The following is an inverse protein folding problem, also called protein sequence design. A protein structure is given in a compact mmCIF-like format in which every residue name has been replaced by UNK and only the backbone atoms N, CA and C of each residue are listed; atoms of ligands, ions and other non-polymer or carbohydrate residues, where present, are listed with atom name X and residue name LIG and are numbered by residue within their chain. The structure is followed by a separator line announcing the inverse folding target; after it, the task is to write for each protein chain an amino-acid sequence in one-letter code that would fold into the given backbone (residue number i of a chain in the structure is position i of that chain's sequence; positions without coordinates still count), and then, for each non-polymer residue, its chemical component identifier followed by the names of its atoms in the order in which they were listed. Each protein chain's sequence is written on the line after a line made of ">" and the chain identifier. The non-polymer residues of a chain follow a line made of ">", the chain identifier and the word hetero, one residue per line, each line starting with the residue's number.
data_IF_555929473206
#
_entry.id   IF_555929473206
#
_cell.length_a   1.000
_cell.length_b   1.000
_cell.length_c   1.000
_cell.angle_alpha   90.00
_cell.angle_beta   90.00
_cell.angle_gamma   90.00
#
_symmetry.space_group_name_H-M   'P 1'
#
loop_
_entity.id
_entity.type
_entity.pdbx_description
1 polymer ?
#
# COMPACT_ATOMS: atom_id res chain seq x y z
N UNK A 1 2.37 -4.93 -21.40
CA UNK A 1 2.95 -5.45 -20.19
C UNK A 1 3.93 -3.83 -19.49
N UNK A 2 4.32 -3.39 -19.01
CA UNK A 2 5.46 -2.83 -18.26
C UNK A 2 6.10 -4.11 -18.13
N UNK A 3 7.77 -4.07 -19.06
CA UNK A 3 8.74 -4.84 -18.22
C UNK A 3 9.67 -4.13 -17.47
N UNK A 4 8.87 -3.50 -16.13
CA UNK A 4 9.67 -2.85 -14.98
C UNK A 4 9.75 -3.83 -13.73
N UNK A 5 9.31 -5.39 -14.06
CA UNK A 5 8.97 -6.47 -12.75
C UNK A 5 8.16 -6.08 -12.02
N UNK A 6 7.25 -5.52 -12.25
CA UNK A 6 5.70 -4.83 -11.23
C UNK A 6 4.80 -5.91 -12.07
N UNK A 7 4.05 -6.39 -11.39
CA UNK A 7 2.64 -6.93 -11.29
C UNK A 7 1.69 -7.13 -10.73
N UNK A 8 0.56 -6.46 -10.92
CA UNK A 8 -0.41 -6.60 -9.61
C UNK A 8 -1.99 -7.83 -10.20
N UNK A 9 -2.18 -9.00 -9.76
CA UNK A 9 -3.05 -9.70 -10.03
C UNK A 9 -3.83 -9.18 -8.85
N UNK A 10 -4.85 -8.87 -9.43
CA UNK A 10 -6.48 -8.26 -8.06
C UNK A 10 -7.61 -9.81 -8.38
N UNK A 11 -7.57 -10.59 -7.53
CA UNK A 11 -8.33 -11.45 -7.24
C UNK A 11 -9.56 -11.18 -6.14
N UNK A 12 -10.83 -11.85 -6.16
CA UNK A 12 -11.79 -11.81 -5.63
C UNK A 12 -11.41 -12.13 -4.18
N UNK A 13 -11.06 -12.68 -3.40
CA UNK A 13 -10.81 -13.09 -2.23
C UNK A 13 -9.23 -12.85 -1.88
N UNK A 14 -8.17 -12.06 -2.62
CA UNK A 14 -6.70 -11.98 -2.69
C UNK A 14 -5.88 -11.57 -4.10
N UNK A 15 -5.31 -10.60 -3.72
CA UNK A 15 -5.10 -9.90 -4.60
C UNK A 15 -3.10 -10.12 -4.69
N UNK A 16 -2.60 -10.56 -5.53
CA UNK A 16 -1.38 -11.34 -5.73
C UNK A 16 -0.06 -10.28 -6.55
N UNK A 17 0.81 -9.26 -5.89
CA UNK A 17 1.47 -8.23 -6.37
C UNK A 17 2.38 -9.03 -7.01
N UNK A 18 3.29 -9.02 -7.56
CA UNK A 18 4.92 -9.66 -8.19
C UNK A 18 5.78 -8.72 -8.15
N UNK A 19 6.76 -8.69 -7.42
CA UNK A 19 8.28 -7.43 -7.49
C UNK A 19 8.95 -8.81 -7.77
N UNK A 20 9.58 -8.87 -9.27
CA UNK A 20 10.58 -9.56 -9.84
C UNK A 20 11.39 -8.90 -11.01
N UNK A 21 12.35 -9.29 -10.76
CA UNK A 21 13.71 -9.24 -11.72
C UNK A 21 15.00 -10.42 -11.73
N UNK A 22 15.81 -10.38 -12.16
CA UNK A 22 16.94 -11.03 -12.75
C UNK A 22 17.97 -11.32 -11.20
N UNK A 23 17.86 -10.22 -10.19
CA UNK A 23 18.36 -10.59 -9.21
C UNK A 23 17.64 -10.90 -8.10
N UNK A 24 16.46 -10.15 -8.12
CA UNK A 24 15.77 -10.89 -6.50
C UNK A 24 14.06 -11.05 -7.46
N UNK A 25 12.93 -11.68 -6.75
CA UNK A 25 12.10 -12.16 -6.80
C UNK A 25 10.97 -12.41 -5.69
N UNK A 26 9.73 -11.43 -5.30
CA UNK A 26 9.06 -12.20 -4.31
C UNK A 26 7.80 -11.90 -4.78
N UNK A 27 6.53 -12.24 -3.81
CA UNK A 27 5.08 -12.10 -4.34
C UNK A 27 4.63 -11.28 -2.73
N UNK A 28 3.91 -10.56 -2.96
CA UNK A 28 3.16 -9.58 -1.77
C UNK A 28 1.72 -10.07 -2.01
N UNK A 29 1.15 -11.03 -0.80
CA UNK A 29 -0.15 -11.54 -0.88
C UNK A 29 -1.12 -10.44 -0.21
N UNK A 30 -2.13 -9.94 -0.35
CA UNK A 30 -3.09 -8.52 -0.21
C UNK A 30 -4.28 -9.52 0.15
N UNK A 31 -4.77 -9.77 1.60
CA UNK A 31 -6.24 -10.12 1.50
C UNK A 31 -7.05 -9.33 2.31
N UNK A 32 -8.42 -9.41 2.09
CA UNK A 32 -9.47 -8.50 3.47
C UNK A 32 -9.06 -8.79 4.63
N UNK A 33 -8.65 -7.78 5.25
CA UNK A 33 -8.01 -7.45 6.77
C UNK A 33 -9.38 -6.69 7.22
N UNK A 34 -9.21 -6.45 9.01
CA UNK A 34 -9.28 -5.88 9.60
C UNK A 34 -9.65 -4.39 9.55
N UNK A 35 -8.76 -4.17 8.65
CA UNK A 35 -8.10 -2.62 8.51
C UNK A 35 -8.08 -1.92 7.10
N UNK A 36 -8.91 -3.22 5.75
CA UNK A 36 -8.99 -2.93 4.56
C UNK A 36 -10.36 -3.44 4.24
N UNK A 37 -10.90 -3.88 4.80
CA UNK A 37 -12.76 -4.46 4.57
C UNK A 37 -13.18 -3.35 4.09
N UNK A 38 -13.68 -2.31 4.01
CA UNK A 38 -14.17 -1.41 3.91
C UNK A 38 -13.75 -0.79 2.46
N UNK A 39 -12.90 -1.16 1.66
CA UNK A 39 -12.59 -0.83 0.28
C UNK A 39 -13.17 -2.05 -0.68
N UNK A 40 -13.14 -1.50 -2.13
CA UNK A 40 -13.69 -2.19 -2.63
C UNK A 40 -12.65 -3.26 -3.36
N UNK A 41 -13.20 -4.64 -3.87
CA UNK A 41 -12.33 -5.32 -3.92
C UNK A 41 -11.10 -5.71 -4.64
N UNK A 42 -11.23 -4.60 -5.42
CA UNK A 42 -10.54 -4.29 -6.08
C UNK A 42 -9.00 -3.22 -6.07
N UNK A 43 -9.43 -2.15 -5.25
CA UNK A 43 -8.94 -1.56 -4.43
C UNK A 43 -8.08 -1.64 -3.18
N UNK A 44 -8.67 -2.84 -2.28
CA UNK A 44 -8.26 -3.46 -1.19
C UNK A 44 -6.16 -3.70 -1.61
N UNK A 45 -5.73 -4.05 -2.26
CA UNK A 45 -3.84 -3.72 -2.17
C UNK A 45 -3.72 -2.33 -2.18
N UNK A 46 -4.05 -1.25 -2.79
CA UNK A 46 -3.98 0.25 -2.82
C UNK A 46 -4.58 0.72 -0.98
N UNK A 47 -5.26 0.40 -0.56
CA UNK A 47 -5.90 0.83 0.77
C UNK A 47 -4.68 0.26 1.50
N UNK A 48 -4.54 -1.37 2.06
CA UNK A 48 -4.00 -2.01 2.37
C UNK A 48 -2.39 -1.48 2.59
N UNK A 49 -1.81 -1.48 1.36
CA UNK A 49 -0.50 -0.35 1.41
C UNK A 49 0.27 0.39 2.04
N UNK A 50 -1.16 1.52 1.51
CA UNK A 50 -1.36 3.13 1.84
C UNK A 50 -0.88 3.05 3.34
N UNK A 51 -2.23 2.01 3.97
CA UNK A 51 -2.38 2.37 5.52
C UNK A 51 -1.20 1.80 6.20
N UNK A 52 -0.56 0.16 5.69
CA UNK A 52 0.51 -0.22 6.54
C UNK A 52 1.70 0.73 6.02
N UNK A 53 2.04 1.19 4.81
CA UNK A 53 3.44 2.09 5.01
C UNK A 53 2.99 3.23 5.88
N UNK A 54 1.88 4.01 5.96
CA UNK A 54 1.47 5.32 6.70
C UNK A 54 2.14 4.97 8.47
N UNK A 55 1.80 3.46 8.89
CA UNK A 55 1.73 2.71 10.01
C UNK A 55 3.23 2.54 10.51
N UNK A 56 4.08 1.74 9.11
CA UNK A 56 5.10 1.71 9.56
C UNK A 56 6.23 2.69 9.80
N UNK A 57 6.02 3.75 8.58
CA UNK A 57 6.92 5.11 9.04
C UNK A 57 6.27 5.40 10.44
N UNK A 58 5.15 6.30 11.16
CA UNK A 58 4.68 6.64 11.70
C UNK A 58 5.16 5.78 12.98
N UNK A 59 5.47 4.60 13.41
CA UNK A 59 6.53 4.07 14.39
C UNK A 59 7.88 4.87 14.50
N UNK A 60 8.83 5.23 13.62
CA UNK A 60 10.03 5.79 14.17
C UNK A 60 10.82 4.82 14.36
N UNK A 61 10.96 3.33 14.13
CA UNK A 61 11.48 2.24 14.21
C UNK A 61 13.12 2.36 13.64
N UNK A 62 14.28 2.67 14.54
CA UNK A 62 15.35 3.14 13.56
C UNK A 62 15.65 2.13 12.79
N UNK A 63 15.68 0.65 13.00
CA UNK A 63 15.81 -0.10 12.06
C UNK A 63 15.39 -0.44 10.64
N UNK A 64 13.68 0.14 10.75
CA UNK A 64 12.62 -0.02 9.29
C UNK A 64 13.37 1.15 8.63
N UNK A 65 13.49 2.49 9.46
CA UNK A 65 14.31 3.86 8.56
C UNK A 65 15.32 3.18 8.20
N UNK A 66 16.60 2.52 9.10
CA UNK A 66 17.91 2.30 8.03
C UNK A 66 17.44 1.30 6.79
N UNK A 67 16.82 0.26 7.12
CA UNK A 67 16.82 -0.57 5.86
C UNK A 67 15.64 0.57 4.92
N UNK A 68 14.92 1.01 5.29
CA UNK A 68 13.86 2.07 4.11
C UNK A 68 15.54 2.76 3.59
N UNK A 69 16.47 3.42 4.03
CA UNK A 69 17.56 4.15 3.48
C UNK A 69 18.15 2.92 2.55
N UNK A 70 18.47 2.26 2.66
CA UNK A 70 19.80 1.03 1.99
C UNK A 70 19.21 0.75 1.19
N UNK A 71 18.12 0.19 0.93
CA UNK A 71 17.05 0.09 -0.14
C UNK A 71 16.56 0.89 -0.99
N UNK A 72 16.58 2.40 -0.45
CA UNK A 72 16.17 3.56 -1.45
C UNK A 72 15.10 3.83 -1.27
N UNK A 73 14.29 3.37 -0.85
CA UNK A 73 12.50 3.24 -0.79
C UNK A 73 12.30 4.56 0.39
N UNK A 74 11.37 5.47 0.32
CA UNK A 74 10.75 6.47 0.93
C UNK A 74 9.14 6.00 0.69
N UNK A 75 8.56 6.76 1.76
CA UNK A 75 7.04 6.19 1.43
C UNK A 75 6.83 7.77 2.07
N UNK A 76 5.34 8.53 1.79
CA UNK A 76 5.00 10.10 2.19
C UNK A 76 3.54 9.66 1.85
N UNK A 77 2.61 9.25 3.20
CA UNK A 77 1.51 9.59 3.24
C UNK A 77 0.88 11.22 2.43
N UNK A 78 0.02 10.85 1.05
CA UNK A 78 -0.48 12.28 0.74
C UNK A 78 -2.05 12.22 1.29
N UNK A 79 -2.28 13.27 1.37
CA UNK A 79 -3.96 13.80 1.75
C UNK A 79 -5.15 13.01 1.15
N UNK A 80 -5.62 12.65 1.78
CA UNK A 80 -6.97 12.52 1.14
C UNK A 80 -7.81 13.54 0.84
N UNK A 81 -8.60 13.07 -1.16
CA UNK A 81 -9.38 14.42 -1.83
C UNK A 81 -10.27 14.37 -0.60
N UNK A 82 -10.43 15.61 -0.11
CA UNK A 82 -12.08 15.63 0.68
C UNK A 82 -13.31 15.32 -0.55
N UNK A 83 -13.83 14.57 0.04
CA UNK A 83 -15.45 14.41 -0.69
C UNK A 83 -15.85 15.43 -0.43
N UNK A 84 -16.84 16.25 -1.28
CA UNK A 84 -17.80 17.25 -1.30
C UNK A 84 -18.48 17.16 -0.25
N UNK A 85 -18.98 16.41 0.13
CA UNK A 85 -19.65 15.86 1.84
C UNK A 85 -19.80 16.40 2.67
N UNK A 86 -17.80 16.22 2.75
CA UNK A 86 -17.88 17.54 4.40
C UNK A 86 -18.03 19.02 4.86
N UNK A 87 -18.59 19.36 3.19
CA UNK A 87 -18.94 20.91 3.14
C UNK A 87 -20.36 21.26 4.41
N UNK A 88 -21.19 20.48 4.55
CA UNK A 88 -22.57 20.92 5.12
C UNK A 88 -22.95 20.30 6.28
N UNK A 89 -21.85 20.65 7.39
CA UNK A 89 -22.39 20.60 8.40
C UNK A 89 -21.00 21.71 9.83
N UNK A 90 -22.07 22.70 9.17
CA UNK A 90 -21.81 24.38 10.35
C UNK A 90 -22.26 23.77 11.89
N UNK A 91 -21.12 23.82 12.92
CA UNK A 91 -21.33 23.83 14.11
C UNK A 91 -22.53 25.05 14.43
#
# INVERSE_FOLDING_TARGET
>A
MNDNGLSINVGEDMSRIQVTCPHQSGLIYVVPAERSWVCSKEQVPSHALAGFFRELTSMKNPGVQELMQQWGIYYRQLPLEASEDDSEHPS
#
